data_IF_059692530118
#
_entry.id   IF_059692530118
#
_cell.length_a   1.000
_cell.length_b   1.000
_cell.length_c   1.000
_cell.angle_alpha   90.00
_cell.angle_beta   90.00
_cell.angle_gamma   90.00
#
_symmetry.space_group_name_H-M   'P 1'
#
loop_
_entity.id
_entity.type
_entity.pdbx_description
1 polymer ?
#
# COMPACT_ATOMS: atom_id res chain seq x y z
N UNK A 1 -5.61 -4.58 -2.11
CA UNK A 1 -6.38 -3.97 -2.47
C UNK A 1 -6.20 -3.80 -4.17
N UNK A 2 -7.07 -3.90 -4.88
CA UNK A 2 -7.35 -3.85 -5.92
C UNK A 2 -7.98 -2.14 -6.75
N UNK A 3 -7.30 -1.43 -7.22
CA UNK A 3 -8.25 -0.10 -8.00
C UNK A 3 -8.33 -0.53 -8.84
N UNK A 4 -9.54 -0.54 -10.00
CA UNK A 4 -9.87 -0.94 -11.12
C UNK A 4 -10.16 0.42 -11.67
N UNK A 5 -10.14 1.10 -12.70
CA UNK A 5 -10.64 1.77 -13.25
C UNK A 5 -11.26 1.60 -15.10
N UNK A 6 -11.88 1.47 -15.54
CA UNK A 6 -13.03 1.72 -16.55
C UNK A 6 -13.29 2.88 -17.27
N UNK A 7 -12.67 2.93 -18.26
CA UNK A 7 -13.09 4.33 -19.49
C UNK A 7 -14.34 3.29 -19.67
N UNK A 8 -15.44 4.61 -20.44
CA UNK A 8 -17.09 4.47 -20.99
C UNK A 8 -17.08 5.53 -21.71
N UNK A 9 -17.52 4.77 -23.07
CA UNK A 9 -17.62 6.05 -24.27
C UNK A 9 -19.16 6.64 -24.04
N UNK A 10 -18.98 7.86 -23.26
CA UNK A 10 -19.74 9.03 -23.59
C UNK A 10 -19.40 10.57 -24.21
N UNK A 11 -18.56 10.72 -24.74
CA UNK A 11 -18.21 11.67 -25.22
C UNK A 11 -18.02 11.40 -27.14
N UNK A 12 -19.13 12.15 -27.85
CA UNK A 12 -18.39 11.54 -29.66
C UNK A 12 -16.91 11.64 -30.47
N UNK A 13 -17.15 12.51 -30.00
CA UNK A 13 -14.95 12.71 -30.06
C UNK A 13 -13.45 12.94 -29.55
N UNK A 14 -14.13 11.85 -28.45
CA UNK A 14 -12.70 11.50 -27.86
C UNK A 14 -12.57 9.97 -27.68
N UNK A 15 -12.13 9.65 -28.23
CA UNK A 15 -11.19 7.82 -28.23
C UNK A 15 -12.15 6.64 -27.87
N UNK A 16 -12.65 6.13 -28.68
CA UNK A 16 -13.11 4.86 -28.45
C UNK A 16 -11.86 3.93 -27.29
N UNK A 17 -12.25 3.70 -26.37
CA UNK A 17 -11.25 3.20 -25.32
C UNK A 17 -12.04 2.64 -24.26
N UNK A 18 -12.18 1.58 -24.32
CA UNK A 18 -13.11 0.60 -23.19
C UNK A 18 -11.21 -0.26 -22.76
N UNK A 19 -10.55 1.09 -22.26
CA UNK A 19 -9.56 -0.02 -21.65
C UNK A 19 -9.38 -0.36 -20.29
N UNK A 20 -9.30 -1.34 -19.76
CA UNK A 20 -9.10 -1.49 -18.46
C UNK A 20 -7.55 -1.49 -17.84
N UNK A 21 -7.83 -0.94 -16.36
CA UNK A 21 -6.65 -0.53 -15.76
C UNK A 21 -6.46 -1.00 -14.54
N UNK A 22 -5.44 -1.84 -14.21
CA UNK A 22 -6.05 -2.60 -12.29
C UNK A 22 -4.29 -2.46 -12.01
N UNK A 23 -4.70 -1.73 -10.34
CA UNK A 23 -2.98 -2.21 -9.88
C UNK A 23 -3.80 -2.92 -8.45
N UNK A 24 -2.96 -3.85 -8.23
CA UNK A 24 -2.70 -4.27 -6.99
C UNK A 24 -2.10 -3.87 -5.95
N UNK A 25 -2.11 -4.09 -4.40
CA UNK A 25 -1.64 -3.88 -2.93
C UNK A 25 -1.63 -4.82 -1.75
N UNK A 26 -1.09 -4.85 -1.24
CA UNK A 26 -1.46 -5.76 0.06
C UNK A 26 -0.85 -4.87 1.32
N UNK A 27 -1.68 -5.49 2.13
CA UNK A 27 -1.30 -4.85 3.69
C UNK A 27 -1.14 -6.39 4.78
N UNK A 28 -1.12 -6.75 5.08
CA UNK A 28 -1.12 -7.85 6.37
C UNK A 28 -0.12 -7.29 7.50
N UNK A 29 -0.62 -8.38 8.70
CA UNK A 29 0.24 -7.69 10.08
C UNK A 29 2.00 -8.50 10.04
N UNK A 30 2.33 -8.43 10.27
CA UNK A 30 4.06 -8.29 10.68
C UNK A 30 3.83 -9.93 10.66
N UNK A 31 5.01 -10.85 9.50
CA UNK A 31 5.00 -12.19 9.35
C UNK A 31 5.57 -13.05 10.93
N UNK A 32 5.70 -12.04 11.75
CA UNK A 32 6.47 -12.53 12.75
C UNK A 32 5.80 -13.90 14.02
N UNK A 33 5.88 -14.55 14.86
CA UNK A 33 5.02 -14.87 15.63
C UNK A 33 5.85 -13.96 17.07
N UNK A 34 4.21 -13.67 17.31
CA UNK A 34 3.89 -12.18 18.35
C UNK A 34 2.73 -12.32 18.71
N UNK A 35 2.04 -11.58 20.09
CA UNK A 35 1.14 -12.03 20.64
C UNK A 35 1.40 -10.37 20.93
N UNK A 36 -0.53 -9.84 21.56
CA UNK A 36 -0.64 -8.89 22.37
C UNK A 36 -1.98 -9.20 22.65
N UNK A 37 -1.64 -9.72 24.03
CA UNK A 37 -3.33 -10.51 24.87
C UNK A 37 -3.74 -8.80 25.33
N UNK A 38 -5.26 -8.78 25.00
CA UNK A 38 -5.60 -7.63 25.38
C UNK A 38 -5.78 -8.17 27.09
N UNK A 39 -5.73 -7.21 27.97
CA UNK A 39 -6.28 -6.55 29.10
C UNK A 39 -6.81 -5.47 29.26
N UNK A 40 -6.26 -5.13 30.63
CA UNK A 40 -7.76 -3.73 30.85
C UNK A 40 -6.23 -2.67 30.99
N UNK A 41 -5.20 -3.01 30.34
CA UNK A 41 -4.43 -1.78 30.04
C UNK A 41 -4.36 -0.99 28.90
N UNK A 42 -4.24 0.47 29.15
CA UNK A 42 -4.88 0.93 27.74
C UNK A 42 -3.88 0.62 26.43
N UNK A 43 -2.92 0.24 26.32
CA UNK A 43 -1.86 -0.48 25.05
C UNK A 43 -1.24 -1.48 26.05
N UNK A 44 -1.85 -2.63 25.64
CA UNK A 44 -1.48 -3.77 25.76
C UNK A 44 -0.01 -3.83 25.31
N UNK A 45 0.77 -5.11 26.22
CA UNK A 45 2.19 -5.22 25.75
C UNK A 45 2.40 -6.04 24.69
N UNK A 46 3.32 -5.46 24.22
CA UNK A 46 3.85 -6.58 22.59
C UNK A 46 4.62 -7.95 23.36
N UNK A 47 4.23 -8.96 22.73
CA UNK A 47 5.00 -9.81 23.07
C UNK A 47 5.49 -10.65 21.62
N UNK A 48 7.42 -10.90 21.60
CA UNK A 48 7.57 -11.50 20.62
C UNK A 48 7.95 -12.94 20.76
N UNK A 49 7.49 -14.28 20.12
CA UNK A 49 7.28 -15.29 20.90
C UNK A 49 8.75 -15.71 19.85
N UNK A 50 9.87 -16.04 20.76
CA UNK A 50 11.08 -16.77 20.12
C UNK A 50 10.66 -17.72 19.97
N UNK A 51 10.37 -18.24 18.66
CA UNK A 51 10.41 -20.26 18.04
C UNK A 51 11.44 -20.05 16.98
N UNK A 52 11.68 -21.58 16.77
CA UNK A 52 12.94 -21.95 16.24
C UNK A 52 12.51 -21.87 14.62
N UNK A 53 11.32 -22.22 14.61
CA UNK A 53 10.71 -21.78 13.31
C UNK A 53 10.10 -20.28 12.67
N UNK A 54 10.43 -19.47 13.19
CA UNK A 54 10.14 -17.96 12.82
C UNK A 54 10.82 -17.68 11.79
N UNK A 55 11.80 -18.31 11.34
CA UNK A 55 12.52 -17.78 9.80
C UNK A 55 12.22 -18.23 9.17
N UNK A 56 11.76 -20.00 8.93
CA UNK A 56 10.54 -20.81 8.54
C UNK A 56 9.43 -20.22 7.92
N UNK A 57 8.61 -19.71 9.33
CA UNK A 57 7.24 -19.16 8.68
C UNK A 57 7.39 -17.57 7.64
N UNK A 58 8.71 -17.25 8.29
CA UNK A 58 9.06 -15.33 7.05
C UNK A 58 9.00 -16.23 6.07
N UNK A 59 9.58 -16.98 5.90
CA UNK A 59 10.30 -17.35 4.34
C UNK A 59 8.83 -17.38 3.56
N UNK A 60 8.29 -18.94 4.13
CA UNK A 60 6.98 -19.45 3.71
C UNK A 60 6.49 -18.20 3.03
N UNK A 61 6.03 -17.13 3.77
CA UNK A 61 5.12 -15.96 3.63
C UNK A 61 5.15 -15.33 2.39
N UNK A 62 6.73 -15.02 2.63
CA UNK A 62 6.62 -14.10 1.08
C UNK A 62 7.18 -15.16 0.24
N UNK A 63 7.43 -16.48 -0.13
CA UNK A 63 7.54 -17.57 -0.78
C UNK A 63 5.93 -17.61 -1.63
N UNK A 64 5.16 -17.61 -0.67
CA UNK A 64 3.49 -17.40 -0.85
C UNK A 64 3.18 -16.57 -1.38
N UNK A 65 3.65 -14.94 -1.37
CA UNK A 65 3.48 -13.93 -1.84
C UNK A 65 3.95 -13.81 -3.10
N UNK A 66 5.33 -14.60 -2.98
CA UNK A 66 5.81 -14.09 -4.56
C UNK A 66 5.27 -15.24 -5.83
N UNK A 67 4.91 -16.11 -5.10
CA UNK A 67 4.67 -16.82 -6.19
C UNK A 67 2.99 -16.46 -6.66
N UNK A 68 2.23 -15.65 -5.95
CA UNK A 68 1.15 -15.07 -6.67
C UNK A 68 1.09 -13.95 -6.80
N UNK A 69 2.11 -13.31 -6.65
CA UNK A 69 2.01 -11.47 -7.55
C UNK A 69 3.41 -11.57 -7.87
N UNK A 70 4.41 -12.07 -7.85
CA UNK A 70 5.93 -11.71 -8.52
C UNK A 70 6.96 -11.11 -7.51
N UNK A 71 7.57 -9.96 -7.82
CA UNK A 71 8.45 -9.00 -6.99
C UNK A 71 7.43 -8.69 -5.79
N UNK A 72 7.91 -8.56 -4.66
CA UNK A 72 7.44 -8.51 -3.12
C UNK A 72 8.24 -7.18 -2.33
N UNK A 73 7.61 -6.04 -2.50
CA UNK A 73 8.40 -4.92 -1.56
C UNK A 73 7.90 -4.96 -0.45
N UNK A 74 8.36 -5.36 0.69
CA UNK A 74 7.97 -5.24 2.51
C UNK A 74 8.27 -3.52 2.54
N UNK A 75 6.76 -2.63 2.89
CA UNK A 75 7.11 -1.75 3.67
C UNK A 75 6.60 -1.82 4.59
N UNK A 76 7.76 -1.55 5.90
CA UNK A 76 7.20 -1.29 7.90
C UNK A 76 7.03 -0.23 7.90
N UNK A 77 5.65 0.03 8.22
CA UNK A 77 5.08 1.27 8.44
C UNK A 77 5.39 1.53 10.32
N UNK A 78 5.90 0.73 10.89
CA UNK A 78 6.20 0.77 12.53
C UNK A 78 6.72 2.14 12.97
N UNK A 79 6.41 2.52 14.42
CA UNK A 79 7.02 3.02 15.01
C UNK A 79 8.72 2.46 15.77
N UNK A 80 9.81 3.59 15.13
CA UNK A 80 10.97 3.15 15.73
C UNK A 80 10.98 3.22 17.17
N UNK A 81 10.23 3.42 18.34
CA UNK A 81 10.09 3.99 19.44
C UNK A 81 9.34 2.51 20.81
N UNK A 82 9.64 1.77 21.49
CA UNK A 82 8.99 1.40 22.23
C UNK A 82 8.71 -0.06 21.76
N UNK A 83 7.96 -0.70 22.45
CA UNK A 83 7.53 -2.08 21.82
C UNK A 83 7.28 -2.61 20.20
N UNK A 84 6.73 -1.24 19.58
CA UNK A 84 6.57 -1.63 18.18
C UNK A 84 7.92 -1.37 17.87
N UNK A 85 9.17 -0.81 18.70
CA UNK A 85 10.34 -0.32 17.67
C UNK A 85 11.45 -1.78 17.91
N UNK A 86 10.67 -2.84 18.93
CA UNK A 86 11.38 -4.12 19.49
C UNK A 86 10.86 -5.05 17.65
N UNK A 87 9.86 -4.72 17.62
CA UNK A 87 8.75 -5.94 16.82
C UNK A 87 9.83 -5.57 15.30
N UNK A 88 9.63 -3.87 14.87
CA UNK A 88 10.38 -3.63 13.63
C UNK A 88 11.70 -4.31 13.51
N UNK A 89 12.14 -4.34 14.76
CA UNK A 89 14.12 -4.60 14.82
C UNK A 89 13.82 -6.55 14.87
N UNK A 90 12.78 -7.08 15.13
CA UNK A 90 13.12 -8.22 14.72
C UNK A 90 12.75 -8.87 13.37
N UNK A 91 11.29 -7.96 12.72
CA UNK A 91 10.84 -8.00 11.56
C UNK A 91 12.08 -8.08 10.39
N UNK A 92 13.13 -6.60 10.98
CA UNK A 92 14.28 -6.74 10.14
C UNK A 92 14.98 -7.62 9.70
N UNK A 93 15.58 -7.92 11.51
CA UNK A 93 16.83 -9.20 11.31
C UNK A 93 16.02 -10.54 10.50
N UNK A 94 14.62 -10.98 10.53
CA UNK A 94 14.53 -11.65 9.25
C UNK A 94 14.73 -11.85 7.90
N UNK A 95 14.03 -10.28 8.11
CA UNK A 95 14.27 -10.03 6.35
C UNK A 95 15.96 -10.24 5.83
N UNK A 96 16.39 -9.67 6.55
CA UNK A 96 17.76 -9.72 6.30
C UNK A 96 18.00 -11.17 5.81
N UNK A 97 17.48 -12.33 6.05
CA UNK A 97 18.09 -13.62 6.08
C UNK A 97 17.19 -13.67 4.65
N UNK A 98 16.88 -12.98 3.93
CA UNK A 98 16.07 -13.26 3.03
C UNK A 98 16.58 -12.43 1.32
N UNK A 99 17.39 -12.89 0.71
CA UNK A 99 18.56 -12.43 -0.12
C UNK A 99 17.40 -11.58 -1.42
N UNK A 100 16.55 -12.32 -1.56
CA UNK A 100 15.69 -11.61 -2.95
C UNK A 100 14.47 -10.74 -2.22
N UNK A 101 14.41 -10.52 -1.32
CA UNK A 101 13.39 -9.50 -0.77
C UNK A 101 13.56 -8.17 -0.59
N UNK A 102 13.47 -7.12 -1.00
CA UNK A 102 13.26 -5.79 -0.77
C UNK A 102 12.04 -5.57 0.69
N UNK A 103 12.89 -5.05 1.65
CA UNK A 103 12.38 -4.29 2.99
C UNK A 103 12.74 -2.97 3.19
N UNK A 104 11.67 -2.31 3.85
CA UNK A 104 11.93 -0.76 3.77
C UNK A 104 11.28 -0.61 5.04
N UNK A 105 11.93 0.18 6.20
CA UNK A 105 11.50 0.38 7.41
C UNK A 105 11.26 1.97 7.64
N UNK A 106 10.37 2.67 8.10
CA UNK A 106 9.89 4.00 7.27
C UNK A 106 8.97 4.26 8.49
N UNK A 107 9.80 5.19 9.57
CA UNK A 107 9.21 5.29 10.55
C UNK A 107 7.79 6.62 10.25
N UNK A 108 6.47 6.12 10.19
CA UNK A 108 5.19 6.82 9.63
C UNK A 108 5.29 8.24 10.72
N UNK A 109 5.30 7.80 11.95
CA UNK A 109 5.50 8.73 13.11
C UNK A 109 6.28 9.80 12.69
N UNK A 110 7.60 9.87 13.01
CA UNK A 110 8.54 10.53 13.02
C UNK A 110 8.85 11.41 11.09
N UNK A 111 8.31 10.78 10.38
CA UNK A 111 8.06 11.24 8.75
C UNK A 111 7.04 12.06 8.73
N UNK A 112 5.79 11.71 8.90
CA UNK A 112 4.76 11.91 8.48
C UNK A 112 3.50 12.38 9.63
N UNK A 113 4.69 12.81 10.55
CA UNK A 113 3.68 13.75 11.77
C UNK A 113 3.34 14.65 11.64
N UNK A 114 2.00 15.20 12.69
CA UNK A 114 2.06 16.53 11.97
C UNK A 114 0.95 17.42 11.09
N UNK A 115 0.42 15.79 10.14
CA UNK A 115 -0.10 15.82 8.31
C UNK A 115 0.72 16.30 7.48
N UNK A 116 2.40 16.17 7.79
CA UNK A 116 3.03 16.32 6.66
C UNK A 116 3.19 15.20 5.70
N UNK A 117 2.59 15.06 4.93
CA UNK A 117 2.21 13.89 3.91
C UNK A 117 2.86 13.98 2.55
N UNK A 118 3.57 14.89 2.65
CA UNK A 118 4.67 15.32 1.31
C UNK A 118 6.13 14.13 2.07
N UNK A 119 5.73 13.89 3.30
CA UNK A 119 7.61 12.82 2.68
C UNK A 119 7.11 11.81 2.69
N UNK A 120 5.68 11.37 2.02
CA UNK A 120 5.60 10.14 1.84
C UNK A 120 6.43 9.88 0.41
N UNK A 121 6.73 11.06 -0.38
CA UNK A 121 7.68 11.23 -1.22
C UNK A 121 9.05 10.69 -0.88
N UNK A 122 9.44 10.52 0.14
CA UNK A 122 10.91 10.35 0.90
C UNK A 122 10.52 8.27 0.63
N UNK A 123 9.49 7.85 1.02
CA UNK A 123 9.49 6.59 1.00
C UNK A 123 9.11 5.97 -0.51
N UNK A 124 8.17 7.17 -1.20
CA UNK A 124 8.12 7.32 -2.78
C UNK A 124 9.64 6.91 -3.71
N UNK A 125 10.42 7.78 -3.40
CA UNK A 125 11.80 7.75 -3.87
C UNK A 125 12.91 6.37 -3.71
N UNK A 126 12.44 5.85 -2.66
CA UNK A 126 13.20 4.48 -1.88
C UNK A 126 12.79 3.23 -2.46
N UNK A 127 11.48 3.41 -3.21
CA UNK A 127 10.56 1.87 -4.05
C UNK A 127 10.52 2.55 -5.48
N UNK A 128 10.87 3.73 -6.02
CA UNK A 128 10.37 4.06 -7.23
C UNK A 128 10.09 3.16 -8.31
N UNK A 129 11.86 2.95 -8.38
CA UNK A 129 12.49 1.81 -9.42
C UNK A 129 11.75 0.56 -9.47
N UNK A 130 11.56 0.12 -8.15
CA UNK A 130 10.81 -1.18 -7.96
C UNK A 130 9.30 -0.90 -8.67
N UNK A 131 9.02 -0.18 -8.02
CA UNK A 131 7.04 0.63 -7.99
C UNK A 131 6.79 0.59 -9.51
N UNK A 132 7.78 1.17 -10.19
CA UNK A 132 8.29 1.24 -11.87
C UNK A 132 7.57 0.13 -12.52
N UNK A 133 9.09 -1.07 -12.17
CA UNK A 133 8.92 -2.11 -12.90
C UNK A 133 8.03 -2.97 -12.62
N UNK A 134 6.96 -2.75 -11.39
CA UNK A 134 6.24 -3.73 -11.18
C UNK A 134 5.04 -3.65 -11.69
N UNK A 135 4.82 -2.17 -12.44
CA UNK A 135 4.05 -1.67 -12.97
C UNK A 135 2.43 -1.93 -12.71
N UNK A 136 1.59 -2.46 -13.69
CA UNK A 136 0.24 -2.40 -13.08
C UNK A 136 -0.70 -3.09 -14.69
N UNK A 137 -1.77 -3.48 -14.46
CA UNK A 137 -2.53 -4.56 -14.79
C UNK A 137 -3.20 -3.58 -16.41
N UNK A 138 -2.78 -3.73 -17.46
CA UNK A 138 -3.46 -3.41 -18.64
C UNK A 138 -3.86 -3.56 -20.02
N UNK A 139 -5.35 -4.15 -20.11
CA UNK A 139 -6.19 -4.57 -21.15
C UNK A 139 -6.77 -3.03 -22.26
N UNK A 140 -6.22 -3.47 -23.21
CA UNK A 140 -6.74 -2.25 -24.19
C UNK A 140 -8.31 -2.68 -24.77
N UNK A 141 -8.83 -1.29 -26.00
CA UNK A 141 -10.25 -1.25 -25.74
C UNK A 141 -10.83 -2.86 -27.04
N UNK A 142 -9.54 -3.63 -27.91
CA UNK A 142 -9.10 -4.67 -28.25
C UNK A 142 -9.69 -6.18 -27.28
N UNK A 143 -9.33 -5.53 -26.03
CA UNK A 143 -9.23 -7.27 -24.88
C UNK A 143 -7.46 -7.59 -24.98
N UNK A 144 -6.53 -6.79 -25.33
CA UNK A 144 -5.42 -7.86 -25.40
C UNK A 144 -5.32 -7.01 -24.71
N UNK A 145 -4.06 -7.84 -23.42
CA UNK A 145 -2.99 -7.69 -22.54
C UNK A 145 -2.12 -6.72 -23.08
N UNK A 146 -1.86 -5.59 -22.64
CA UNK A 146 -0.57 -4.69 -23.08
C UNK A 146 -0.10 -5.03 -22.15
N UNK A 147 0.17 -4.68 -20.84
CA UNK A 147 0.65 -5.04 -19.26
C UNK A 147 0.17 -5.84 -18.60
N UNK A 148 1.18 -6.69 -17.75
CA UNK A 148 0.78 -7.18 -16.66
C UNK A 148 1.29 -6.74 -15.25
N UNK A 149 0.98 -6.61 -14.12
CA UNK A 149 1.70 -6.50 -13.04
C UNK A 149 2.67 -7.75 -12.64
N UNK A 150 3.82 -7.16 -12.16
CA UNK A 150 4.50 -8.46 -12.30
C UNK A 150 5.55 -8.00 -10.70
N UNK A 151 4.55 -7.24 -9.64
CA UNK A 151 4.90 -7.67 -8.61
C UNK A 151 4.33 -6.75 -7.54
N UNK A 152 4.16 -6.23 -5.93
CA UNK A 152 3.10 -5.71 -5.46
C UNK A 152 3.99 -4.98 -4.29
N UNK A 153 3.63 -3.60 -3.50
CA UNK A 153 4.58 -2.93 -2.40
C UNK A 153 3.26 -4.33 -1.25
N UNK A 154 3.90 -4.18 -0.64
CA UNK A 154 2.84 -5.06 0.57
C UNK A 154 3.42 -4.23 2.06
N UNK A 155 2.40 -3.47 2.65
CA UNK A 155 2.34 -2.49 3.50
C UNK A 155 1.94 -3.05 4.84
N UNK A 156 2.91 -2.58 6.14
CA UNK A 156 2.33 -3.50 7.08
C UNK A 156 2.42 -2.38 8.41
N UNK A 157 1.50 -2.77 9.46
CA UNK A 157 1.60 -1.76 10.60
C UNK A 157 1.21 -2.39 11.92
N UNK A 158 1.56 -1.81 13.28
CA UNK A 158 1.09 -2.55 14.34
C UNK A 158 -0.52 -1.90 14.88
N UNK A 159 -0.17 -0.17 14.68
CA UNK A 159 -1.14 0.41 15.26
C UNK A 159 -2.13 0.75 13.91
N UNK A 160 -3.40 0.54 14.05
CA UNK A 160 -4.69 1.30 13.18
C UNK A 160 -4.54 1.46 11.74
N UNK A 161 -5.18 0.89 11.39
CA UNK A 161 -5.74 0.83 9.08
C UNK A 161 -5.24 2.08 8.48
N UNK A 162 -5.19 3.55 9.44
CA UNK A 162 -5.02 5.07 9.17
C UNK A 162 -3.59 4.88 8.19
N UNK A 163 -2.44 4.33 8.72
CA UNK A 163 -0.82 4.50 8.56
C UNK A 163 -1.16 3.84 7.45
N UNK A 164 -1.18 2.01 6.99
CA UNK A 164 -1.18 1.90 5.64
C UNK A 164 -2.26 2.05 4.68
N UNK A 165 -3.67 3.03 4.80
CA UNK A 165 -4.50 3.69 4.11
C UNK A 165 -4.09 4.67 3.70
N UNK A 166 -3.27 5.52 3.85
CA UNK A 166 -2.69 6.79 3.72
C UNK A 166 -1.55 6.62 2.57
N UNK A 167 -0.76 5.75 2.91
CA UNK A 167 0.20 4.91 2.25
C UNK A 167 0.15 3.95 1.11
N UNK A 168 -0.92 3.53 1.24
CA UNK A 168 -1.38 3.04 0.23
C UNK A 168 -2.62 3.64 -0.81
N UNK A 169 -3.20 4.63 -0.61
CA UNK A 169 -3.51 5.80 -1.37
C UNK A 169 -2.42 6.57 -2.49
N UNK A 170 -1.32 6.79 -1.49
CA UNK A 170 -0.69 7.41 -2.12
C UNK A 170 0.22 6.85 -3.18
N UNK A 171 0.65 5.69 -3.08
CA UNK A 171 0.85 4.58 -4.37
C UNK A 171 -0.14 4.41 -4.96
N UNK A 172 -1.27 4.27 -5.15
CA UNK A 172 -2.32 4.59 -5.83
C UNK A 172 -2.65 5.53 -6.63
N UNK A 173 -1.99 6.81 -6.14
CA UNK A 173 -2.41 8.21 -6.58
C UNK A 173 -1.05 8.35 -7.61
N UNK A 174 -0.29 7.54 -7.19
CA UNK A 174 1.42 7.52 -8.50
C UNK A 174 0.50 6.75 -9.74
N UNK A 175 0.47 5.72 -9.41
CA UNK A 175 -0.22 4.52 -10.33
C UNK A 175 -1.28 5.66 -11.27
N UNK A 176 -2.32 5.70 -10.52
CA UNK A 176 -3.48 6.76 -11.03
C UNK A 176 -2.81 7.63 -12.55
N UNK A 177 -1.92 8.46 -11.85
CA UNK A 177 -1.26 9.62 -12.71
C UNK A 177 -0.68 9.03 -13.70
N UNK A 178 0.53 7.68 -13.65
CA UNK A 178 1.32 7.07 -14.96
C UNK A 178 0.21 6.30 -15.77
N UNK A 179 -1.29 5.96 -15.46
CA UNK A 179 -1.91 5.34 -15.95
C UNK A 179 -3.07 6.33 -16.69
N UNK A 180 -3.09 7.41 -16.44
CA UNK A 180 -4.17 8.21 -17.19
C UNK A 180 -3.40 9.24 -18.40
N UNK A 181 -1.83 9.37 -18.00
CA UNK A 181 -0.70 9.35 -18.90
C UNK A 181 -0.59 8.68 -19.98
N UNK A 182 -0.66 7.29 -19.56
CA UNK A 182 -0.06 6.25 -20.69
C UNK A 182 -1.58 6.24 -21.40
N UNK A 183 -2.51 6.71 -21.19
CA UNK A 183 -4.17 6.29 -21.91
C UNK A 183 -4.48 8.04 -22.29
N UNK A 184 -3.62 8.91 -22.10
CA UNK A 184 -3.93 10.36 -22.95
C UNK A 184 -4.71 11.15 -22.22
N UNK A 185 -5.40 10.81 -21.02
CA UNK A 185 -6.33 11.53 -20.51
C UNK A 185 -5.01 12.96 -19.97
N UNK A 186 -3.78 12.74 -19.10
CA UNK A 186 -2.97 13.86 -18.56
C UNK A 186 -2.33 13.65 -19.34
N UNK A 187 -1.56 14.51 -19.73
CA UNK A 187 -0.26 15.25 -19.99
C UNK A 187 1.07 14.81 -19.24
N UNK A 188 2.39 14.85 -19.56
CA UNK A 188 3.05 14.15 -19.10
C UNK A 188 3.36 15.25 -17.25
N UNK A 189 2.72 16.29 -17.69
CA UNK A 189 3.52 17.19 -16.57
C UNK A 189 2.09 17.82 -15.43
N UNK A 190 1.14 17.04 -15.98
CA UNK A 190 -0.37 16.69 -15.41
C UNK A 190 -0.51 16.16 -14.01
N UNK A 191 -1.48 16.58 -12.94
CA UNK A 191 -1.23 15.44 -12.13
C UNK A 191 -2.76 15.38 -11.89
N UNK A 192 -3.32 14.23 -11.30
CA UNK A 192 -4.94 14.26 -10.56
C UNK A 192 -5.30 14.95 -9.93
N UNK A 193 -4.54 15.33 -9.05
CA UNK A 193 -4.42 16.84 -8.05
C UNK A 193 -4.99 17.99 -8.55
N UNK A 194 -4.28 18.55 -9.96
CA UNK A 194 -4.81 19.60 -10.13
C UNK A 194 -6.33 19.15 -10.75
N UNK A 195 -7.09 18.18 -10.98
CA UNK A 195 -8.35 18.47 -11.28
C UNK A 195 -9.01 18.01 -9.67
N UNK A 196 -9.49 19.50 -9.19
CA UNK A 196 -10.22 19.03 -8.06
C UNK A 196 -11.42 18.41 -8.00
N UNK A 197 -12.61 18.14 -8.57
CA UNK A 197 -13.13 17.14 -8.71
C UNK A 197 -13.07 16.19 -8.59
N UNK A 198 -12.52 15.58 -9.48
CA UNK A 198 -11.87 13.72 -9.96
C UNK A 198 -11.27 13.86 -8.63
N UNK A 199 -10.38 14.38 -8.54
CA UNK A 199 -9.55 14.18 -6.73
C UNK A 199 -10.68 13.81 -5.85
N UNK A 200 -11.23 15.04 -5.57
CA UNK A 200 -12.50 14.39 -4.45
C UNK A 200 -13.19 13.31 -4.43
N UNK A 201 -13.00 12.77 -5.72
CA UNK A 201 -13.99 11.33 -5.85
C UNK A 201 -12.85 10.30 -5.66
N UNK A 202 -11.46 10.71 -5.82
CA UNK A 202 -10.73 9.95 -5.98
C UNK A 202 -10.37 9.81 -4.22
N UNK A 203 -10.55 10.69 -3.41
CA UNK A 203 -9.86 11.01 -1.91
C UNK A 203 -11.09 10.69 -1.24
N UNK A 204 -12.25 10.69 -1.93
CA UNK A 204 -14.05 9.91 -0.90
C UNK A 204 -13.48 8.42 -0.93
N UNK A 205 -13.33 8.04 -2.43
CA UNK A 205 -13.10 6.72 -2.75
C UNK A 205 -12.46 5.68 -1.71
N UNK A 206 -10.87 6.31 -1.47
CA UNK A 206 -10.18 5.71 -0.36
C UNK A 206 -10.48 6.11 1.54
N UNK A 207 -11.13 7.33 1.36
CA UNK A 207 -11.69 7.41 2.56
C UNK A 207 -12.44 6.14 3.27
N UNK A 208 -13.92 6.21 2.08
CA UNK A 208 -14.66 5.06 2.13
C UNK A 208 -14.08 3.78 2.37
N UNK A 209 -13.55 3.60 1.62
CA UNK A 209 -12.61 2.40 1.40
C UNK A 209 -11.72 2.07 3.17
N UNK A 210 -11.09 2.77 3.79
CA UNK A 210 -10.40 3.37 5.07
C UNK A 210 -11.98 2.78 6.16
N UNK A 211 -12.62 3.71 5.92
CA UNK A 211 -13.90 3.01 6.74
C UNK A 211 -14.42 1.97 6.95
N UNK A 212 -15.10 1.54 5.99
CA UNK A 212 -15.31 0.13 5.52
C UNK A 212 -14.67 -1.29 6.01
N UNK A 213 -13.08 -0.74 5.98
CA UNK A 213 -12.21 -2.02 6.19
C UNK A 213 -12.22 -1.46 8.16
N UNK A 214 -11.73 -0.56 8.40
CA UNK A 214 -11.84 -0.46 10.42
C UNK A 214 -13.54 -0.90 10.81
N UNK A 215 -14.50 -0.66 10.06
CA UNK A 215 -15.29 -1.42 10.52
C UNK A 215 -15.51 -3.13 10.92
N UNK A 216 -15.04 -3.59 9.72
CA UNK A 216 -14.57 -4.84 9.28
C UNK A 216 -13.47 -5.41 10.79
N UNK A 217 -12.76 -4.46 11.18
CA UNK A 217 -11.23 -4.79 12.18
C UNK A 217 -12.06 -4.76 13.26
N UNK A 218 -12.37 -3.43 13.52
CA UNK A 218 -12.77 -2.71 15.16
C UNK A 218 -14.20 -2.48 15.56
N UNK A 219 -15.22 -2.83 14.69
CA UNK A 219 -16.24 -2.16 14.20
C UNK A 219 -16.40 -0.79 14.52
N UNK A 220 -15.39 0.19 14.35
CA UNK A 220 -15.57 1.36 14.26
C UNK A 220 -15.36 1.86 13.14
N UNK A 221 -15.73 3.09 12.45
CA UNK A 221 -14.93 4.05 11.43
C UNK A 221 -13.13 4.24 11.88
N UNK A 222 -12.73 4.62 10.81
CA UNK A 222 -11.60 4.80 10.77
C UNK A 222 -11.00 5.93 11.39
N UNK A 223 -9.79 6.36 12.68
CA UNK A 223 -9.69 7.34 13.50
C UNK A 223 -9.33 8.44 12.40
N UNK A 224 -8.60 8.26 11.67
CA UNK A 224 -8.23 9.59 10.91
C UNK A 224 -8.91 9.56 9.43
N UNK A 225 -10.02 10.09 9.41
CA UNK A 225 -10.93 10.21 7.96
C UNK A 225 -10.01 11.57 7.16
N UNK A 226 -9.70 12.13 7.95
CA UNK A 226 -8.63 13.83 7.54
C UNK A 226 -7.87 13.17 6.62
N UNK A 227 -6.61 12.36 6.91
CA UNK A 227 -5.27 11.98 5.94
C UNK A 227 -5.72 11.64 4.96
N UNK A 228 -6.66 11.50 4.16
CA UNK A 228 -6.87 10.87 2.87
C UNK A 228 -8.09 12.21 2.22
N UNK A 229 -8.83 13.15 3.09
CA UNK A 229 -9.72 14.06 2.31
C UNK A 229 -8.63 15.47 2.00
#
# INVERSE_FOLDING_TARGET
>A
MTMIITSSPQLPNLVRLCTVLSISQVRGSIPLLWEQIVDLSYKPRLRIINHEQTSEVVERHFHDLSQRYGEVVAVDLTDKHGDEGELSKAYADEMQKLPNMRYISFDFHQNCGGSNFDNLQILYDQVSDEFDNQGYFLVDAEGEMLEEQKGIIRSNCIDCLDRTNVTQNYFAQKSLNAQLQRIGVLSSTECIAMFGEDYEIFKTLWVEQGDEISLEYSGTHALKRDLVK
#
